data_IF_977577327472
#
_entry.id   IF_977577327472
#
_cell.length_a   1.000
_cell.length_b   1.000
_cell.length_c   1.000
_cell.angle_alpha   90.00
_cell.angle_beta   90.00
_cell.angle_gamma   90.00
#
_symmetry.space_group_name_H-M   'P 1'
#
loop_
_entity.id
_entity.type
_entity.pdbx_description
1 polymer ?
#
# COMPACT_ATOMS: atom_id res chain seq x y z
N UNK A 1 -9.92 28.29 37.29
CA UNK A 1 -10.46 29.57 37.22
C UNK A 1 -10.42 29.93 36.04
N UNK A 2 -11.34 30.64 35.14
CA UNK A 2 -11.71 30.97 34.15
C UNK A 2 -11.94 30.07 33.20
N UNK A 3 -13.73 30.61 32.14
CA UNK A 3 -14.30 31.25 32.10
C UNK A 3 -14.10 32.17 30.43
N UNK A 4 -14.58 31.75 29.28
CA UNK A 4 -14.77 32.52 28.16
C UNK A 4 -15.65 31.64 27.38
N UNK A 5 -16.89 31.99 26.80
CA UNK A 5 -17.33 32.73 26.35
C UNK A 5 -17.52 32.81 24.81
N UNK A 6 -18.26 32.14 24.01
CA UNK A 6 -18.71 32.91 22.41
C UNK A 6 -20.64 33.14 22.55
N UNK A 7 -21.40 33.28 22.79
CA UNK A 7 -22.13 33.95 21.06
C UNK A 7 -22.15 33.25 20.08
N UNK A 8 -23.31 33.94 19.43
CA UNK A 8 -24.46 34.41 19.26
C UNK A 8 -25.81 34.27 18.62
N UNK A 9 -26.86 34.93 18.93
CA UNK A 9 -28.04 35.24 18.04
C UNK A 9 -28.98 33.74 17.40
N UNK A 10 -30.21 34.30 17.00
CA UNK A 10 -31.19 35.44 17.10
C UNK A 10 -32.65 34.66 16.47
N UNK A 11 -33.42 35.38 17.07
CA UNK A 11 -34.63 35.53 15.78
C UNK A 11 -36.13 33.65 15.30
N UNK A 12 -37.21 34.02 15.24
CA UNK A 12 -37.73 34.78 15.17
C UNK A 12 -39.29 33.96 15.39
N UNK A 13 -40.34 34.70 15.73
CA UNK A 13 -41.85 34.98 15.41
C UNK A 13 -42.50 33.72 15.16
N UNK A 14 -43.85 33.20 15.75
CA UNK A 14 -44.89 32.65 15.41
C UNK A 14 -46.40 33.75 15.93
N UNK A 15 -47.41 33.73 15.49
CA UNK A 15 -48.51 34.11 15.74
C UNK A 15 -49.79 34.00 14.77
N UNK A 16 -50.79 33.32 15.45
CA UNK A 16 -52.37 33.27 15.45
C UNK A 16 -52.75 31.54 15.43
N UNK A 17 -54.03 32.04 16.55
CA UNK A 17 -55.62 32.51 15.86
C UNK A 17 -56.40 31.66 15.56
N UNK A 18 -56.86 30.54 16.13
CA UNK A 18 -58.13 30.24 15.58
C UNK A 18 -59.26 30.18 17.11
N UNK A 19 -60.31 31.03 17.29
CA UNK A 19 -62.04 30.27 15.98
C UNK A 19 -62.45 29.40 17.00
N UNK A 20 -63.59 29.77 17.59
CA UNK A 20 -64.76 28.54 17.88
C UNK A 20 -65.20 27.94 17.19
N UNK A 21 -65.84 26.60 17.92
CA UNK A 21 -67.15 27.06 17.72
C UNK A 21 -68.11 26.81 18.59
N UNK A 22 -69.80 27.05 18.85
CA UNK A 22 -70.74 27.44 19.71
C UNK A 22 -70.86 25.54 20.24
N UNK A 23 -71.37 25.58 21.22
CA UNK A 23 -72.63 24.72 21.67
C UNK A 23 -73.53 25.02 22.32
N UNK A 24 -74.93 24.97 21.56
CA UNK A 24 -75.92 24.44 21.74
C UNK A 24 -77.13 24.41 23.20
N UNK A 25 -77.25 25.35 24.15
CA UNK A 25 -77.72 25.19 25.34
C UNK A 25 -79.20 25.90 25.38
N UNK A 26 -80.44 24.61 26.01
CA UNK A 26 -81.72 25.29 25.60
C UNK A 26 -81.92 26.01 26.94
N UNK A 27 -83.09 27.00 26.68
CA UNK A 27 -83.97 27.41 27.64
C UNK A 27 -84.74 27.83 26.77
N UNK A 28 -86.30 27.80 27.47
CA UNK A 28 -87.65 28.41 26.72
C UNK A 28 -87.87 29.63 27.66
N UNK A 29 -88.79 31.04 27.36
CA UNK A 29 -89.83 30.98 27.97
C UNK A 29 -90.82 31.21 26.56
N UNK A 30 -92.47 31.61 26.91
CA UNK A 30 -93.62 31.70 26.32
C UNK A 30 -94.55 32.80 26.08
N UNK A 31 -94.91 32.95 25.17
CA UNK A 31 -96.12 33.87 24.91
C UNK A 31 -95.57 35.33 25.91
N UNK A 32 -96.30 36.62 25.26
CA UNK A 32 -97.66 36.50 24.31
C UNK A 32 -97.35 36.38 23.06
N UNK A 33 -98.84 37.42 22.65
CA UNK A 33 -99.97 37.62 22.84
C UNK A 33 -101.12 36.91 22.13
N UNK A 34 -102.73 37.91 22.48
CA UNK A 34 -104.14 37.18 22.09
C UNK A 34 -104.26 38.86 21.59
N UNK A 35 -105.74 38.38 21.35
CA UNK A 35 -107.17 39.60 20.46
C UNK A 35 -106.30 39.60 18.91
N UNK A 36 -107.83 39.33 18.35
CA UNK A 36 -107.94 39.44 17.02
C UNK A 36 -108.54 41.49 16.87
N UNK A 37 -108.68 41.46 15.69
CA UNK A 37 -109.46 42.39 15.47
C UNK A 37 -109.47 44.08 16.01
N UNK A 38 -109.10 44.99 15.03
CA UNK A 38 -110.40 45.81 14.85
C UNK A 38 -110.54 46.39 13.05
N UNK A 39 -111.38 47.48 12.97
CA UNK A 39 -111.74 48.30 12.44
C UNK A 39 -112.01 48.18 11.15
N UNK A 40 -113.39 48.14 11.13
CA UNK A 40 -113.76 49.21 10.00
C UNK A 40 -115.38 49.84 10.62
N UNK A 41 -115.56 50.66 11.04
CA UNK A 41 -116.13 52.49 9.93
C UNK A 41 -117.52 52.27 9.70
N UNK A 42 -118.81 52.37 9.89
CA UNK A 42 -119.23 54.14 10.03
C UNK A 42 -119.84 54.32 8.61
N UNK A 43 -121.30 54.62 8.66
CA UNK A 43 -121.83 55.83 7.91
C UNK A 43 -122.26 55.77 6.02
N UNK A 44 -122.65 56.89 5.25
CA UNK A 44 -123.90 57.55 5.75
C UNK A 44 -125.37 56.62 5.37
N UNK A 45 -126.58 57.78 5.31
CA UNK A 45 -126.97 58.64 5.57
C UNK A 45 -128.78 59.15 6.02
N UNK A 46 -129.12 60.11 5.92
CA UNK A 46 -130.70 60.85 6.04
C UNK A 46 -131.34 60.06 4.25
N UNK A 47 -132.88 59.71 4.66
CA UNK A 47 -133.92 60.97 5.16
C UNK A 47 -135.24 60.36 4.71
N UNK A 48 -136.36 60.96 4.99
CA UNK A 48 -137.17 61.46 6.59
C UNK A 48 -138.50 61.89 6.13
N UNK A 49 -139.14 63.35 6.96
CA UNK A 49 -140.51 63.63 6.71
C UNK A 49 -141.82 63.10 7.26
N UNK A 50 -142.30 64.23 7.67
CA UNK A 50 -143.56 63.81 8.45
C UNK A 50 -144.38 64.98 7.45
N UNK A 51 -145.82 65.09 8.02
CA UNK A 51 -145.94 65.21 9.70
C UNK A 51 -148.19 65.00 10.07
N UNK A 52 -149.02 65.39 11.14
CA UNK A 52 -150.10 66.05 11.29
C UNK A 52 -151.62 64.73 10.98
N UNK A 53 -152.76 65.27 11.36
CA UNK A 53 -152.62 65.68 13.04
C UNK A 53 -154.28 65.59 13.56
N UNK A 54 -154.54 65.80 14.81
CA UNK A 54 -155.85 66.25 15.41
C UNK A 54 -157.31 65.71 15.19
N UNK A 55 -158.26 65.73 15.83
CA UNK A 55 -159.06 66.14 17.49
C UNK A 55 -160.26 65.82 17.51
N UNK A 56 -161.42 65.64 18.30
CA UNK A 56 -161.58 66.10 19.60
C UNK A 56 -162.70 66.31 20.57
N UNK A 57 -163.49 65.37 21.06
CA UNK A 57 -164.38 65.02 22.21
C UNK A 57 -166.25 66.14 21.92
N UNK A 58 -166.64 65.90 22.87
CA UNK A 58 -168.43 66.00 22.96
C UNK A 58 -169.86 66.27 22.19
N UNK A 59 -170.77 65.99 22.38
CA UNK A 59 -171.38 65.78 23.80
C UNK A 59 -172.66 66.02 23.30
N UNK A 60 -173.78 65.59 24.55
CA UNK A 60 -175.62 66.15 24.72
C UNK A 60 -176.58 65.60 24.07
N UNK A 61 -177.82 65.65 24.82
CA UNK A 61 -178.96 65.49 24.77
C UNK A 61 -179.89 66.41 24.56
N UNK A 62 -181.14 67.37 24.34
CA UNK A 62 -182.41 66.70 24.84
C UNK A 62 -183.93 66.74 24.51
N UNK A 63 -184.89 65.98 24.61
CA UNK A 63 -185.91 66.37 25.28
C UNK A 63 -186.78 67.37 24.57
N UNK A 64 -188.14 66.69 25.13
CA UNK A 64 -189.81 67.98 25.10
C UNK A 64 -190.63 68.52 24.31
N UNK A 65 -192.12 68.22 24.17
CA UNK A 65 -193.38 68.58 24.51
C UNK A 65 -194.03 69.98 24.01
N UNK A 66 -195.35 69.89 23.52
CA UNK A 66 -196.00 70.64 23.95
C UNK A 66 -197.54 70.72 23.22
N UNK A 67 -198.91 71.25 23.70
CA UNK A 67 -199.99 70.96 23.65
C UNK A 67 -201.51 71.72 23.15
N UNK A 68 -202.59 72.08 23.06
CA UNK A 68 -203.68 73.19 22.91
C UNK A 68 -204.07 73.72 21.87
N UNK A 69 -204.94 73.77 21.56
CA UNK A 69 -206.55 74.27 21.85
C UNK A 69 -207.39 75.51 20.98
N UNK A 70 -208.74 75.51 21.02
CA UNK A 70 -209.74 76.07 21.53
C UNK A 70 -210.87 76.39 20.36
N UNK A 71 -212.08 75.89 21.29
CA UNK A 71 -213.65 76.54 20.56
C UNK A 71 -214.81 76.47 21.63
N UNK A 72 -215.78 77.17 21.77
CA UNK A 72 -216.69 77.74 21.66
C UNK A 72 -217.75 77.65 20.81
N UNK A 73 -219.26 77.83 20.55
CA UNK A 73 -220.21 77.95 19.66
C UNK A 73 -221.67 77.58 19.99
N UNK A 74 -221.79 77.42 21.52
CA UNK A 74 -222.96 77.12 21.91
C UNK A 74 -224.57 77.72 21.71
N UNK A 75 -225.24 77.59 20.54
CA UNK A 75 -226.68 77.99 20.39
C UNK A 75 -226.76 77.93 18.77
N UNK A 76 -226.58 77.42 17.57
CA UNK A 76 -227.18 77.37 16.51
C UNK A 76 -226.42 75.91 16.06
N UNK A 77 -225.37 75.59 16.42
CA UNK A 77 -224.96 73.95 16.60
C UNK A 77 -226.03 73.52 17.33
N UNK A 78 -227.10 73.89 17.64
CA UNK A 78 -227.78 73.58 18.85
C UNK A 78 -229.23 72.93 18.50
N UNK A 79 -229.38 73.39 17.30
CA UNK A 79 -230.41 72.62 16.69
C UNK A 79 -229.87 71.14 15.72
N UNK A 80 -228.87 71.77 14.87
CA UNK A 80 -227.97 70.75 14.66
C UNK A 80 -227.59 69.45 15.79
N UNK A 81 -227.19 69.71 16.96
CA UNK A 81 -226.59 68.70 18.19
C UNK A 81 -228.04 68.23 18.06
N UNK A 82 -229.28 68.39 17.75
CA UNK A 82 -230.15 68.34 18.30
C UNK A 82 -230.50 66.75 16.92
N UNK A 83 -230.69 67.11 15.93
CA UNK A 83 -230.84 66.40 14.55
C UNK A 83 -229.53 65.10 14.31
N UNK A 84 -227.76 65.65 14.39
CA UNK A 84 -226.61 64.59 14.92
C UNK A 84 -227.30 63.99 16.24
N UNK A 85 -227.97 64.40 17.52
CA UNK A 85 -227.98 63.61 18.69
C UNK A 85 -229.28 62.46 18.26
N UNK A 86 -229.96 62.90 16.89
CA UNK A 86 -230.71 61.11 16.16
C UNK A 86 -229.81 60.93 15.74
N UNK A 87 -229.02 61.15 14.73
CA UNK A 87 -228.11 60.37 14.19
C UNK A 87 -227.30 59.85 14.90
N UNK A 88 -226.69 60.48 15.98
CA UNK A 88 -225.46 59.92 17.09
C UNK A 88 -226.32 58.91 18.08
N UNK A 89 -227.28 58.69 17.93
CA UNK A 89 -228.64 57.67 18.18
C UNK A 89 -228.57 56.20 17.29
N UNK A 90 -228.66 56.68 16.27
CA UNK A 90 -228.59 55.72 15.58
C UNK A 90 -227.06 55.29 14.80
N UNK A 91 -225.91 55.80 15.17
CA UNK A 91 -224.80 55.80 14.72
C UNK A 91 -223.94 54.79 15.64
N UNK A 92 -224.57 55.76 17.22
CA UNK A 92 -224.25 54.99 18.45
C UNK A 92 -224.80 53.55 18.91
N UNK A 93 -226.02 52.70 17.88
CA UNK A 93 -226.26 51.44 17.78
C UNK A 93 -225.77 50.88 17.06
N UNK A 94 -225.06 51.35 16.01
CA UNK A 94 -224.53 50.89 15.30
C UNK A 94 -223.51 51.01 15.20
N UNK A 95 -222.77 51.63 15.77
CA UNK A 95 -221.34 52.06 17.25
C UNK A 95 -221.29 50.70 17.60
N UNK A 96 -221.82 50.19 18.23
CA UNK A 96 -222.55 49.28 19.52
C UNK A 96 -222.63 48.04 18.83
N UNK A 97 -222.71 47.85 17.42
CA UNK A 97 -223.01 46.50 17.13
C UNK A 97 -221.97 46.17 15.49
N UNK A 98 -220.41 46.73 16.04
CA UNK A 98 -219.36 46.39 15.00
C UNK A 98 -217.99 46.00 15.67
N UNK A 99 -217.51 45.21 15.73
CA UNK A 99 -216.55 44.70 16.30
C UNK A 99 -214.97 44.21 14.77
N UNK A 100 -214.45 45.40 14.53
CA UNK A 100 -213.65 45.14 13.17
C UNK A 100 -212.37 45.90 13.58
N UNK A 101 -211.37 45.70 12.64
CA UNK A 101 -210.17 46.23 12.78
C UNK A 101 -209.11 46.57 13.88
N UNK A 102 -208.64 45.07 14.03
CA UNK A 102 -207.49 44.37 15.42
C UNK A 102 -206.78 43.86 15.25
N UNK A 103 -206.94 43.12 13.73
CA UNK A 103 -205.76 42.37 13.67
C UNK A 103 -204.77 42.46 11.92
N UNK A 104 -204.94 43.50 11.24
CA UNK A 104 -204.21 43.36 10.63
C UNK A 104 -202.65 44.18 10.93
N UNK A 105 -202.40 45.14 12.16
CA UNK A 105 -201.36 45.36 12.09
C UNK A 105 -200.44 43.98 12.89
N UNK A 106 -201.09 43.37 13.07
CA UNK A 106 -200.87 42.54 13.98
C UNK A 106 -199.64 41.42 12.78
N UNK A 107 -199.76 41.11 11.73
CA UNK A 107 -200.00 40.32 10.70
C UNK A 107 -198.86 41.25 9.72
N UNK A 108 -199.35 42.46 9.96
CA UNK A 108 -197.88 43.27 9.65
C UNK A 108 -196.54 43.51 9.93
N UNK A 109 -197.29 43.45 11.53
CA UNK A 109 -195.55 43.35 12.21
C UNK A 109 -194.64 42.30 12.61
N UNK A 110 -195.76 40.74 12.35
CA UNK A 110 -194.78 40.30 12.43
C UNK A 110 -194.26 39.64 11.17
N UNK A 111 -194.35 40.17 9.97
CA UNK A 111 -194.14 39.76 8.96
C UNK A 111 -192.33 41.30 8.53
N UNK A 112 -192.74 42.23 9.07
CA UNK A 112 -191.43 43.30 9.72
C UNK A 112 -190.48 42.64 10.50
N UNK A 113 -190.94 41.79 11.83
CA UNK A 113 -190.19 41.13 12.67
C UNK A 113 -189.33 40.19 11.98
N UNK A 114 -189.96 39.24 11.07
CA UNK A 114 -189.49 37.90 10.53
C UNK A 114 -188.75 38.80 9.49
N UNK A 115 -188.62 39.39 8.24
CA UNK A 115 -187.72 39.74 7.23
C UNK A 115 -186.50 40.74 8.53
N UNK A 116 -186.79 41.18 9.75
CA UNK A 116 -185.71 41.89 10.45
C UNK A 116 -184.72 40.51 10.97
N UNK A 117 -185.08 39.13 11.43
CA UNK A 117 -184.66 37.90 12.12
C UNK A 117 -184.06 37.21 10.56
N UNK A 118 -184.51 37.35 9.47
CA UNK A 118 -184.16 36.95 8.49
C UNK A 118 -182.90 38.00 7.64
N UNK A 119 -182.72 39.02 7.96
CA UNK A 119 -181.48 40.25 7.86
C UNK A 119 -180.38 39.89 8.95
N UNK A 120 -180.98 39.51 9.95
CA UNK A 120 -180.12 39.71 11.34
C UNK A 120 -179.31 38.13 11.19
N UNK A 121 -180.17 37.05 10.36
CA UNK A 121 -179.77 35.81 10.59
C UNK A 121 -178.79 35.70 9.06
N UNK A 122 -179.14 36.57 7.82
CA UNK A 122 -177.82 36.74 6.93
C UNK A 122 -176.75 37.39 7.49
N UNK A 123 -177.28 38.43 7.85
CA UNK A 123 -175.70 39.16 8.37
C UNK A 123 -174.71 38.62 9.62
N UNK A 124 -175.38 37.85 10.55
CA UNK A 124 -174.72 36.91 11.22
C UNK A 124 -173.97 35.99 10.04
N UNK A 125 -174.66 35.46 9.15
CA UNK A 125 -174.06 34.40 8.39
C UNK A 125 -172.92 34.74 6.96
N UNK A 126 -173.14 36.17 6.81
CA UNK A 126 -172.09 37.14 6.45
C UNK A 126 -170.92 37.23 6.91
N UNK A 127 -171.33 38.17 8.39
CA UNK A 127 -170.01 37.89 9.83
C UNK A 127 -169.27 36.81 9.97
N UNK A 128 -170.16 35.74 10.04
CA UNK A 128 -169.47 34.56 9.87
C UNK A 128 -168.66 33.87 8.54
N UNK A 129 -168.99 33.94 7.76
CA UNK A 129 -168.51 34.21 6.46
C UNK A 129 -167.25 34.91 6.19
N UNK A 130 -167.56 36.19 6.53
CA UNK A 130 -165.85 36.77 6.58
C UNK A 130 -165.10 36.84 7.66
N UNK A 131 -165.31 36.40 8.97
CA UNK A 131 -164.48 36.22 9.96
C UNK A 131 -163.74 34.49 9.58
N UNK A 132 -164.38 34.06 9.03
CA UNK A 132 -164.06 32.81 8.13
C UNK A 132 -163.44 32.83 7.29
N UNK A 133 -163.12 34.13 6.17
CA UNK A 133 -162.49 34.51 5.27
C UNK A 133 -160.90 34.99 5.33
N UNK A 134 -161.29 36.33 6.45
CA UNK A 134 -160.54 36.43 7.89
C UNK A 134 -159.65 35.25 8.45
N UNK A 135 -160.21 34.63 8.98
CA UNK A 135 -158.76 33.63 9.44
C UNK A 135 -158.39 32.44 8.11
N UNK A 136 -158.99 32.26 6.96
CA UNK A 136 -158.56 31.72 6.16
C UNK A 136 -157.49 32.66 5.60
N UNK A 137 -157.55 34.09 5.42
CA UNK A 137 -156.86 35.11 4.69
C UNK A 137 -155.35 35.00 5.54
N UNK A 138 -155.54 35.01 7.23
CA UNK A 138 -154.41 34.72 8.12
C UNK A 138 -154.08 33.37 7.74
N UNK A 139 -154.37 32.89 7.31
CA UNK A 139 -153.52 30.85 7.48
C UNK A 139 -153.22 31.39 6.06
N UNK A 140 -153.40 31.90 4.91
CA UNK A 140 -152.71 32.16 3.75
C UNK A 140 -151.88 32.73 3.62
N UNK A 141 -151.79 33.87 4.54
CA UNK A 141 -150.23 34.63 5.20
C UNK A 141 -149.58 34.02 5.84
N UNK A 142 -150.00 33.42 6.74
CA UNK A 142 -149.14 32.62 7.45
C UNK A 142 -148.49 31.52 6.64
N UNK A 143 -149.71 31.02 6.30
CA UNK A 143 -148.69 29.92 5.03
C UNK A 143 -147.97 30.02 3.88
N UNK A 144 -147.58 31.53 3.62
CA UNK A 144 -147.07 32.28 2.42
C UNK A 144 -146.07 32.71 2.89
N UNK A 145 -145.85 33.58 4.41
CA UNK A 145 -144.69 33.40 5.48
C UNK A 145 -143.98 32.15 5.75
N UNK A 146 -144.38 31.00 6.22
CA UNK A 146 -143.63 29.91 6.04
C UNK A 146 -143.07 29.09 4.95
N UNK A 147 -143.68 29.79 3.75
CA UNK A 147 -143.32 29.15 2.49
C UNK A 147 -141.75 30.22 2.19
N UNK A 148 -142.27 31.69 2.30
CA UNK A 148 -140.39 32.05 2.49
C UNK A 148 -139.84 31.68 3.43
N UNK A 149 -139.80 32.00 4.52
CA UNK A 149 -139.22 31.02 5.32
C UNK A 149 -138.90 29.81 4.63
N UNK A 150 -138.91 28.84 4.43
CA UNK A 150 -138.95 27.47 3.86
C UNK A 150 -137.78 27.57 2.85
N UNK A 151 -138.18 28.38 1.77
CA UNK A 151 -137.63 29.24 0.52
C UNK A 151 -136.18 29.60 1.50
N UNK A 152 -135.96 30.80 1.88
CA UNK A 152 -135.07 31.23 2.83
C UNK A 152 -134.21 29.93 3.05
N UNK A 153 -135.08 29.10 4.19
CA UNK A 153 -134.29 27.78 4.73
C UNK A 153 -133.68 26.67 3.44
N UNK A 154 -134.11 26.72 2.28
CA UNK A 154 -133.77 25.69 1.56
C UNK A 154 -132.96 26.60 0.38
N UNK A 155 -132.52 27.58 0.92
CA UNK A 155 -131.20 29.00 -0.05
C UNK A 155 -129.84 28.45 1.03
N UNK A 156 -130.30 28.90 2.39
CA UNK A 156 -129.40 28.72 3.06
C UNK A 156 -128.63 27.42 3.30
N UNK A 157 -129.34 26.23 3.15
CA UNK A 157 -129.12 24.63 2.97
C UNK A 157 -128.63 24.54 1.35
N UNK A 158 -128.57 25.14 0.31
CA UNK A 158 -127.66 24.90 -0.69
C UNK A 158 -126.40 25.99 -0.55
N UNK A 159 -126.85 26.77 0.04
CA UNK A 159 -125.27 27.51 0.21
C UNK A 159 -124.39 26.75 1.06
N UNK A 160 -124.97 26.23 2.31
CA UNK A 160 -124.00 25.65 3.38
C UNK A 160 -123.51 23.99 2.78
N UNK A 161 -124.66 23.31 1.71
CA UNK A 161 -123.86 22.10 0.66
C UNK A 161 -122.66 22.61 -0.09
N UNK A 162 -122.99 24.07 -0.42
CA UNK A 162 -122.11 24.29 -1.65
C UNK A 162 -120.54 24.60 -0.65
N UNK A 163 -120.99 25.23 0.54
CA UNK A 163 -119.57 25.94 1.20
C UNK A 163 -119.07 24.02 1.50
N UNK A 164 -119.95 23.30 1.74
CA UNK A 164 -118.90 22.06 2.78
C UNK A 164 -118.68 21.08 1.56
N UNK A 165 -118.81 21.54 0.20
CA UNK A 165 -118.40 20.83 -0.62
C UNK A 165 -117.48 21.56 -1.56
N UNK A 166 -116.93 22.59 -1.03
CA UNK A 166 -115.66 23.28 -1.63
C UNK A 166 -114.85 23.47 -0.49
N UNK A 167 -115.31 22.98 0.72
CA UNK A 167 -114.40 22.32 2.04
C UNK A 167 -113.82 21.20 2.00
N UNK A 168 -114.87 20.32 1.55
CA UNK A 168 -114.36 18.92 1.20
C UNK A 168 -113.17 18.70 0.26
N UNK A 169 -113.71 19.41 -1.23
CA UNK A 169 -112.55 19.60 -2.52
C UNK A 169 -111.12 20.46 -1.62
N UNK A 170 -111.21 21.34 -0.73
CA UNK A 170 -109.82 21.96 -0.34
C UNK A 170 -109.33 21.45 0.37
N UNK A 171 -109.84 20.46 1.01
CA UNK A 171 -109.12 19.47 2.59
C UNK A 171 -108.82 18.35 1.80
N UNK A 172 -109.34 17.98 0.36
CA UNK A 172 -108.41 16.36 -0.02
C UNK A 172 -107.59 17.09 -0.86
N UNK A 173 -107.38 18.16 -1.27
CA UNK A 173 -106.40 18.75 -2.32
C UNK A 173 -105.23 19.37 -1.48
N UNK A 174 -105.47 19.99 -0.07
CA UNK A 174 -104.13 19.69 1.00
C UNK A 174 -104.04 18.68 1.59
N UNK A 175 -105.19 17.55 1.85
CA UNK A 175 -103.94 16.35 2.00
C UNK A 175 -103.56 15.30 1.03
N UNK A 176 -103.55 15.74 -0.50
CA UNK A 176 -102.66 14.69 -1.50
C UNK A 176 -101.41 16.27 -1.71
N UNK A 177 -101.38 16.99 -0.98
CA UNK A 177 -100.26 18.15 -0.98
C UNK A 177 -99.36 17.76 -0.03
N UNK A 178 -99.67 17.01 1.65
CA UNK A 178 -99.23 16.77 3.05
C UNK A 178 -98.87 15.60 2.56
N UNK A 179 -99.32 14.53 1.98
CA UNK A 179 -98.96 13.02 1.02
C UNK A 179 -97.44 13.13 0.49
N UNK A 180 -97.76 14.59 -0.79
CA UNK A 180 -96.82 14.57 -1.38
C UNK A 180 -95.65 15.52 -1.24
N UNK A 181 -95.74 16.40 -0.12
CA UNK A 181 -94.42 16.54 0.64
C UNK A 181 -94.05 15.93 1.79
N UNK A 182 -94.56 14.96 2.10
CA UNK A 182 -94.35 13.58 3.08
C UNK A 182 -93.70 12.99 2.35
N UNK A 183 -93.60 12.34 1.69
CA UNK A 183 -93.16 11.26 -0.08
C UNK A 183 -91.71 12.49 -0.40
N UNK A 184 -91.54 13.81 -0.47
CA UNK A 184 -90.50 14.62 -0.95
C UNK A 184 -89.83 14.14 0.19
N UNK A 185 -90.36 14.48 1.30
CA UNK A 185 -89.38 14.59 2.93
C UNK A 185 -88.64 13.69 3.04
N UNK A 186 -89.27 12.08 2.85
CA UNK A 186 -88.63 10.54 2.62
C UNK A 186 -87.73 10.84 1.84
N UNK A 187 -88.31 11.26 0.28
CA UNK A 187 -86.96 10.78 -0.56
C UNK A 187 -85.42 11.73 -0.03
N UNK A 188 -85.60 12.93 -0.22
CA UNK A 188 -84.69 13.80 0.60
C UNK A 188 -83.80 12.83 1.64
N UNK A 189 -84.46 12.73 2.87
CA UNK A 189 -83.73 11.91 4.15
C UNK A 189 -83.24 10.55 3.39
N UNK A 190 -84.42 10.02 2.67
CA UNK A 190 -82.91 8.67 1.92
C UNK A 190 -81.67 8.79 1.16
N UNK A 191 -82.03 10.50 0.34
CA UNK A 191 -80.85 11.04 -0.23
C UNK A 191 -79.34 12.00 0.41
N UNK A 192 -80.31 12.21 1.31
CA UNK A 192 -79.27 13.04 2.79
C UNK A 192 -78.32 11.85 3.52
N UNK A 193 -79.05 10.63 3.75
CA UNK A 193 -78.49 9.43 4.57
C UNK A 193 -77.57 9.06 3.54
N UNK A 194 -77.88 8.97 2.32
CA UNK A 194 -77.18 8.20 1.49
C UNK A 194 -76.16 8.71 1.36
N UNK A 195 -75.89 10.64 0.94
CA UNK A 195 -74.81 11.45 0.86
C UNK A 195 -74.01 11.16 2.07
N UNK A 196 -74.72 11.19 3.60
CA UNK A 196 -73.42 11.12 4.50
C UNK A 196 -72.62 10.06 4.76
N UNK A 197 -73.31 8.51 3.98
CA UNK A 197 -72.66 7.21 3.77
C UNK A 197 -71.72 7.95 3.14
N UNK A 198 -71.66 8.32 2.16
CA UNK A 198 -70.53 8.60 0.77
C UNK A 198 -70.19 9.52 1.67
N UNK A 199 -70.13 10.59 2.31
CA UNK A 199 -69.00 11.49 2.94
C UNK A 199 -68.59 10.52 3.99
N UNK A 200 -68.87 9.87 4.99
CA UNK A 200 -68.18 8.94 5.63
C UNK A 200 -67.09 8.08 4.79
N UNK A 201 -67.30 7.33 3.77
CA UNK A 201 -66.33 6.51 3.14
C UNK A 201 -65.59 7.64 2.19
N UNK A 202 -65.76 8.67 2.01
CA UNK A 202 -64.40 9.56 1.83
C UNK A 202 -64.01 9.85 2.33
N UNK A 203 -63.90 10.37 3.55
CA UNK A 203 -63.03 10.82 5.16
C UNK A 203 -62.31 9.46 5.25
N UNK A 204 -63.31 7.96 5.39
CA UNK A 204 -61.87 6.76 5.71
C UNK A 204 -61.16 6.99 4.64
N UNK A 205 -61.45 6.98 3.16
CA UNK A 205 -60.72 6.88 2.00
C UNK A 205 -59.37 8.19 1.95
N UNK A 206 -60.02 8.79 2.56
CA UNK A 206 -59.27 10.29 2.68
C UNK A 206 -57.46 10.32 4.02
N UNK A 207 -58.15 9.79 5.03
CA UNK A 207 -57.51 9.12 6.30
C UNK A 207 -56.70 8.40 5.96
N UNK A 208 -57.19 7.08 5.50
CA UNK A 208 -56.03 5.80 4.84
C UNK A 208 -55.24 5.88 3.73
N UNK A 209 -55.66 7.21 3.13
CA UNK A 209 -54.58 8.07 2.23
C UNK A 209 -53.77 9.07 2.59
N UNK A 210 -53.87 9.62 3.49
CA UNK A 210 -53.17 10.14 4.34
C UNK A 210 -52.13 9.50 5.27
N UNK A 211 -52.63 8.27 6.07
CA UNK A 211 -51.69 7.24 6.70
C UNK A 211 -50.66 6.57 6.07
N UNK A 212 -50.96 6.37 4.43
CA UNK A 212 -50.35 5.70 3.53
C UNK A 212 -48.94 7.45 3.11
N UNK A 213 -49.56 7.86 3.14
CA UNK A 213 -48.57 9.08 2.52
C UNK A 213 -47.74 9.71 3.91
N UNK A 214 -47.82 9.39 5.32
CA UNK A 214 -47.52 9.33 6.17
C UNK A 214 -46.34 8.31 6.30
N UNK A 215 -46.71 7.21 6.34
CA UNK A 215 -45.66 5.85 6.20
C UNK A 215 -44.85 5.43 5.09
N UNK A 216 -45.45 6.21 3.18
CA UNK A 216 -44.37 6.29 2.23
C UNK A 216 -43.54 7.65 2.74
N UNK A 217 -43.52 9.08 3.10
CA UNK A 217 -42.61 9.94 4.07
C UNK A 217 -42.00 9.58 4.85
N UNK A 218 -42.11 8.52 5.89
CA UNK A 218 -41.38 8.13 6.83
C UNK A 218 -40.27 6.98 6.31
N UNK A 219 -40.77 5.93 5.28
CA UNK A 219 -40.14 5.90 4.96
C UNK A 219 -39.02 5.63 3.65
N UNK A 220 -39.21 6.91 2.70
CA UNK A 220 -37.91 7.83 2.11
C UNK A 220 -37.11 8.51 3.19
N UNK A 221 -37.61 8.59 3.90
CA UNK A 221 -36.79 9.66 5.38
C UNK A 221 -35.89 8.89 5.44
N UNK A 222 -36.69 7.23 6.11
CA UNK A 222 -35.69 6.29 6.79
C UNK A 222 -34.54 5.67 4.93
N UNK A 223 -34.98 5.82 4.22
CA UNK A 223 -33.71 5.54 3.33
C UNK A 223 -32.99 6.82 2.98
N UNK A 224 -33.49 7.33 2.91
CA UNK A 224 -32.51 8.82 2.80
C UNK A 224 -31.82 9.26 4.06
N UNK A 225 -31.77 8.86 5.34
CA UNK A 225 -30.75 8.71 6.29
C UNK A 225 -30.14 7.17 6.48
N UNK A 226 -30.45 6.42 5.64
CA UNK A 226 -29.30 5.45 5.39
C UNK A 226 -28.41 5.56 4.61
N UNK A 227 -28.99 6.60 3.12
CA UNK A 227 -28.03 6.51 2.31
C UNK A 227 -27.13 7.68 2.37
N UNK A 228 -27.58 8.19 3.23
CA UNK A 228 -26.42 9.59 3.75
C UNK A 228 -25.44 8.83 4.88
N UNK A 229 -25.83 8.02 5.21
CA UNK A 229 -24.80 6.89 6.51
C UNK A 229 -23.98 6.28 5.53
N UNK A 230 -24.56 5.27 4.90
CA UNK A 230 -23.80 4.47 3.49
C UNK A 230 -22.67 5.43 2.70
N UNK A 231 -23.11 6.50 2.61
CA UNK A 231 -22.06 7.79 1.75
C UNK A 231 -21.15 8.24 2.94
N UNK A 232 -21.44 8.92 4.10
CA UNK A 232 -20.60 9.27 4.66
C UNK A 232 -19.45 7.94 4.70
N UNK A 233 -20.08 6.46 5.10
CA UNK A 233 -18.92 5.55 4.94
C UNK A 233 -18.37 5.50 4.64
N UNK A 234 -18.96 5.24 3.17
CA UNK A 234 -18.10 5.27 1.88
C UNK A 234 -16.83 6.42 1.57
N UNK A 235 -17.53 7.89 2.06
CA UNK A 235 -16.65 8.69 1.79
C UNK A 235 -15.42 8.94 3.08
N UNK A 236 -15.65 7.97 3.55
CA UNK A 236 -14.31 7.98 5.15
C UNK A 236 -13.32 6.81 5.02
N UNK A 237 -13.89 5.63 4.22
CA UNK A 237 -13.29 4.66 3.56
C UNK A 237 -12.51 5.14 2.19
N UNK A 238 -12.67 5.84 1.66
CA UNK A 238 -12.55 6.52 0.59
C UNK A 238 -10.88 7.21 0.87
N UNK A 239 -11.15 8.34 1.69
CA UNK A 239 -10.12 8.65 2.97
C UNK A 239 -9.34 8.09 3.38
N UNK A 240 -9.55 7.06 4.15
CA UNK A 240 -8.36 5.98 4.65
C UNK A 240 -7.69 5.25 3.65
N UNK A 241 -8.26 4.95 2.65
CA UNK A 241 -7.66 4.50 1.39
C UNK A 241 -6.22 5.38 1.00
N UNK A 242 -7.11 6.59 0.46
CA UNK A 242 -6.32 7.59 -0.16
C UNK A 242 -4.95 8.00 0.47
N UNK A 243 -5.40 8.15 2.22
CA UNK A 243 -4.16 8.00 3.37
C UNK A 243 -3.33 7.29 3.25
N UNK A 244 -3.76 5.76 3.11
CA UNK A 244 -3.11 4.58 3.05
C UNK A 244 -1.93 4.65 1.66
N UNK A 245 -2.78 4.84 0.32
CA UNK A 245 -1.55 4.96 -0.86
C UNK A 245 -0.80 5.93 -0.33
N UNK A 246 -0.74 7.09 -0.16
CA UNK A 246 0.20 8.32 0.49
C UNK A 246 1.12 8.26 1.25
N UNK A 247 0.77 6.90 2.12
CA UNK A 247 1.85 6.33 2.94
C UNK A 247 2.94 5.13 2.02
N UNK A 248 1.81 4.25 1.73
CA UNK A 248 2.18 3.66 1.10
C UNK A 248 3.20 4.19 -0.83
N UNK A 249 3.30 5.73 -1.13
CA UNK A 249 3.49 6.50 -2.22
C UNK A 249 5.20 6.88 -1.25
N UNK A 250 5.12 7.56 0.41
CA UNK A 250 6.17 7.73 0.73
C UNK A 250 7.26 6.43 1.06
N UNK A 251 6.77 5.34 1.50
CA UNK A 251 7.26 4.28 1.84
C UNK A 251 8.27 3.40 0.56
N UNK A 252 7.82 4.13 -0.56
CA UNK A 252 8.08 3.82 -2.12
C UNK A 252 9.14 4.47 -2.63
N UNK A 253 8.84 6.14 -1.95
CA UNK A 253 10.14 7.08 -2.33
C UNK A 253 11.41 7.02 -1.29
N UNK A 254 11.21 6.28 0.19
CA UNK A 254 12.14 6.40 1.30
C UNK A 254 13.01 4.94 0.42
N UNK A 255 12.06 4.12 0.41
CA UNK A 255 12.88 2.88 0.14
C UNK A 255 14.08 3.12 -1.43
N UNK A 256 13.41 4.00 -2.38
CA UNK A 256 13.97 3.99 -3.80
C UNK A 256 15.36 5.06 -3.29
N UNK A 257 15.05 6.15 -2.38
CA UNK A 257 16.40 7.25 -1.83
C UNK A 257 17.17 6.05 -1.23
N UNK A 258 16.95 4.85 0.08
CA UNK A 258 17.35 4.13 0.17
C UNK A 258 18.33 3.25 -0.70
N UNK A 259 17.69 2.72 -1.80
CA UNK A 259 18.00 2.10 -2.77
C UNK A 259 19.12 2.66 -3.98
N UNK A 260 19.31 3.74 -3.94
CA UNK A 260 20.11 4.48 -4.60
C UNK A 260 21.26 4.98 -4.07
N UNK A 261 20.71 5.03 -2.55
CA UNK A 261 22.26 5.78 -1.97
C UNK A 261 22.94 4.10 -1.07
N UNK A 262 22.68 3.24 -1.20
CA UNK A 262 23.15 2.06 -1.31
C UNK A 262 24.24 1.12 -2.48
N UNK A 263 23.65 1.55 -3.70
CA UNK A 263 23.96 1.80 -5.31
C UNK A 263 24.96 2.39 -4.81
N UNK A 264 25.08 4.23 -4.51
CA UNK A 264 26.15 4.92 -5.08
C UNK A 264 27.40 4.07 -3.77
N UNK A 265 26.60 3.87 -2.92
CA UNK A 265 27.32 3.24 -1.58
C UNK A 265 28.65 1.62 -2.24
N UNK A 266 27.67 0.98 -2.70
CA UNK A 266 28.26 -0.21 -3.57
C UNK A 266 29.34 0.48 -4.89
N UNK A 267 29.18 1.27 -5.57
CA UNK A 267 29.91 2.00 -6.95
C UNK A 267 30.61 2.49 -6.42
N UNK A 268 31.24 3.09 -5.18
CA UNK A 268 32.21 3.77 -4.49
C UNK A 268 32.89 2.55 -3.68
N UNK A 269 32.23 1.31 -3.56
CA UNK A 269 32.90 0.53 -2.26
C UNK A 269 34.11 -0.48 -3.61
N UNK A 270 33.07 -0.83 -5.15
CA UNK A 270 33.92 -1.09 -5.90
C UNK A 270 35.03 -0.35 -6.75
N UNK A 271 34.63 0.91 -6.90
CA UNK A 271 35.72 2.16 -6.98
C UNK A 271 36.89 1.89 -6.45
N UNK A 272 36.67 1.79 -4.86
CA UNK A 272 37.77 1.57 -4.26
C UNK A 272 38.63 0.64 -4.14
N UNK A 273 37.38 -0.88 -4.35
CA UNK A 273 38.50 -2.26 -4.19
C UNK A 273 39.59 -1.95 -5.78
N UNK A 274 38.74 -1.87 -6.48
CA UNK A 274 39.06 -1.56 -8.01
C UNK A 274 40.79 -0.91 -7.89
N UNK A 275 40.79 0.45 -7.39
CA UNK A 275 42.04 1.36 -7.03
C UNK A 275 42.71 0.37 -5.63
N UNK A 276 42.68 -0.51 -5.21
CA UNK A 276 43.16 -1.22 -3.83
C UNK A 276 43.72 -2.22 -4.98
N UNK A 277 43.35 -3.30 -6.06
CA UNK A 277 43.80 -4.30 -6.58
C UNK A 277 44.79 -3.53 -7.54
N UNK A 278 44.36 -2.71 -8.20
CA UNK A 278 45.98 -1.75 -9.57
C UNK A 278 46.72 -1.37 -8.65
N UNK A 279 46.79 -0.81 -7.05
CA UNK A 279 48.00 -0.82 -6.18
C UNK A 279 48.29 -1.78 -5.96
N UNK A 280 48.01 -3.07 -5.60
CA UNK A 280 48.20 -4.47 -5.43
C UNK A 280 49.32 -4.83 -6.43
N UNK A 281 48.51 -4.87 -7.43
CA UNK A 281 49.35 -5.14 -8.61
C UNK A 281 50.64 -4.85 -8.90
N UNK A 282 50.28 -3.05 -8.81
CA UNK A 282 51.65 -2.35 -9.19
C UNK A 282 52.34 -2.44 -8.05
N UNK A 283 52.30 -3.04 -6.72
CA UNK A 283 52.87 -3.35 -5.52
C UNK A 283 53.95 -4.65 -5.96
N UNK A 284 53.35 -5.40 -6.25
CA UNK A 284 53.28 -6.92 -6.49
C UNK A 284 54.45 -6.77 -8.15
N UNK A 285 54.71 -6.35 -8.97
CA UNK A 285 54.94 -5.58 -9.70
C UNK A 285 56.64 -5.17 -9.37
N UNK A 286 56.31 -4.78 -8.52
CA UNK A 286 57.80 -3.99 -7.78
C UNK A 286 58.32 -4.91 -7.35
N UNK A 287 57.58 -5.82 -6.51
CA UNK A 287 58.43 -6.65 -5.49
C UNK A 287 59.47 -7.64 -6.41
N UNK A 288 58.39 -7.85 -7.24
CA UNK A 288 59.13 -8.88 -8.54
C UNK A 288 60.08 -8.25 -9.25
N UNK A 289 60.11 -7.26 -9.71
CA UNK A 289 61.44 -6.16 -10.06
C UNK A 289 62.59 -6.37 -9.51
N UNK A 290 61.96 -6.13 -7.77
CA UNK A 290 63.46 -5.55 -6.96
C UNK A 290 63.80 -7.64 -6.53
N UNK A 291 62.81 -8.93 -6.42
CA UNK A 291 63.51 -9.70 -6.43
C UNK A 291 64.60 -10.56 -7.57
N UNK A 292 63.74 -9.88 -8.69
CA UNK A 292 64.43 -10.18 -9.96
C UNK A 292 66.05 -9.83 -9.91
N UNK A 293 66.14 -8.64 -9.67
CA UNK A 293 67.05 -7.34 -8.91
C UNK A 293 68.09 -8.08 -8.35
N UNK A 294 67.10 -8.06 -6.89
CA UNK A 294 68.26 -9.21 -6.12
C UNK A 294 69.25 -10.65 -6.45
N UNK A 295 68.09 -10.93 -7.39
CA UNK A 295 68.39 -12.57 -7.75
C UNK A 295 69.53 -12.51 -8.50
N UNK A 296 69.24 -11.79 -9.43
CA UNK A 296 70.93 -11.24 -10.51
C UNK A 296 71.67 -10.79 -10.25
N UNK A 297 71.77 -9.99 -8.62
CA UNK A 297 72.74 -9.30 -7.78
C UNK A 297 73.07 -10.23 -6.74
N UNK A 298 72.57 -11.61 -6.93
CA UNK A 298 73.29 -13.16 -5.80
C UNK A 298 74.08 -13.70 -6.85
N UNK A 299 73.45 -14.40 -7.94
CA UNK A 299 73.94 -14.66 -9.41
C UNK A 299 75.59 -14.22 -9.64
N UNK A 300 75.46 -12.88 -9.55
CA UNK A 300 76.33 -11.49 -9.63
C UNK A 300 77.73 -11.74 -8.66
N UNK A 301 77.26 -11.75 -7.22
CA UNK A 301 78.17 -12.63 -6.20
C UNK A 301 78.31 -13.88 -5.78
N UNK A 302 77.88 -14.84 -6.41
CA UNK A 302 78.16 -15.88 -6.39
C UNK A 302 79.29 -16.60 -7.53
N UNK A 303 79.24 -15.66 -8.46
CA UNK A 303 80.32 -16.05 -9.92
C UNK A 303 81.22 -15.20 -9.62
N UNK A 304 81.07 -13.67 -8.88
CA UNK A 304 82.35 -13.41 -8.39
C UNK A 304 83.09 -13.82 -7.02
N UNK A 305 82.40 -14.53 -5.79
CA UNK A 305 82.90 -15.78 -5.06
C UNK A 305 83.67 -16.78 -6.08
N UNK A 306 83.16 -16.84 -6.95
CA UNK A 306 83.44 -18.87 -7.24
C UNK A 306 85.12 -17.66 -8.54
N UNK A 307 85.10 -17.39 -9.23
CA UNK A 307 86.35 -16.78 -9.53
C UNK A 307 87.05 -16.13 -8.57
N UNK A 308 87.06 -15.82 -7.04
CA UNK A 308 88.11 -15.43 -6.03
C UNK A 308 87.93 -16.68 -5.25
N UNK A 309 87.37 -18.09 -5.41
CA UNK A 309 87.77 -18.97 -5.09
C UNK A 309 88.75 -19.82 -6.21
N UNK A 310 88.41 -19.67 -7.00
CA UNK A 310 89.73 -20.35 -8.62
C UNK A 310 90.37 -19.93 -8.57
N UNK A 311 91.13 -18.09 -8.11
CA UNK A 311 91.93 -17.20 -8.11
C UNK A 311 92.87 -17.63 -6.35
N UNK A 312 92.08 -17.96 -5.62
CA UNK A 312 92.51 -18.98 -4.33
C UNK A 312 93.39 -20.16 -4.51
N UNK A 313 92.55 -20.67 -5.03
CA UNK A 313 93.34 -22.30 -5.62
C UNK A 313 94.23 -22.16 -6.51
N UNK A 314 93.81 -21.42 -8.13
CA UNK A 314 95.20 -21.25 -8.58
C UNK A 314 96.46 -20.23 -7.17
N UNK A 315 96.41 -19.85 -6.54
CA UNK A 315 96.95 -19.43 -5.52
C UNK A 315 98.20 -20.20 -4.86
N UNK A 316 96.57 -21.29 -4.60
CA UNK A 316 97.33 -22.50 -3.44
C UNK A 316 98.46 -23.35 -4.57
N UNK A 317 97.57 -23.61 -5.18
CA UNK A 317 98.33 -24.25 -6.40
C UNK A 317 99.58 -23.78 -6.62
N UNK A 318 99.81 -22.60 -6.77
CA UNK A 318 101.07 -21.96 -6.99
C UNK A 318 102.10 -21.89 -5.81
N UNK A 319 101.28 -22.00 -4.29
CA UNK A 319 102.17 -21.98 -3.24
C UNK A 319 102.39 -23.26 -3.39
N UNK A 320 101.52 -24.61 -3.49
CA UNK A 320 102.40 -25.81 -3.47
C UNK A 320 103.46 -26.13 -4.56
N UNK A 321 103.45 -25.37 -5.86
CA UNK A 321 104.75 -25.39 -6.80
C UNK A 321 106.01 -24.82 -6.04
N UNK A 322 105.52 -23.98 -5.46
CA UNK A 322 106.94 -23.22 -4.38
C UNK A 322 106.92 -24.09 -3.58
N UNK A 323 106.19 -24.73 -2.71
CA UNK A 323 106.92 -24.92 -1.29
C UNK A 323 107.64 -26.62 -2.12
N UNK A 324 106.99 -27.86 -3.12
CA UNK A 324 107.66 -28.74 -3.49
C UNK A 324 109.24 -28.44 -3.87
N UNK A 325 109.44 -27.31 -5.27
CA UNK A 325 110.57 -26.75 -5.67
C UNK A 325 111.05 -26.15 -4.45
N UNK A 326 110.76 -25.76 -3.46
CA UNK A 326 111.91 -25.09 -2.12
C UNK A 326 112.14 -25.92 -1.59
N UNK A 327 111.32 -27.14 -1.20
CA UNK A 327 111.96 -28.53 -0.46
C UNK A 327 112.92 -29.32 -1.51
N UNK A 328 112.57 -28.96 -3.05
CA UNK A 328 113.33 -29.94 -3.70
C UNK A 328 115.14 -29.09 -4.11
N UNK A 329 115.57 -28.01 -4.23
CA UNK A 329 116.05 -27.06 -3.75
C UNK A 329 116.82 -27.62 -2.19
N UNK A 330 116.07 -27.54 -1.32
CA UNK A 330 116.71 -27.64 -0.17
C UNK A 330 117.23 -29.47 -0.16
N UNK A 331 116.60 -30.14 -0.72
CA UNK A 331 117.05 -31.34 -0.80
C UNK A 331 118.44 -31.30 -1.73
N UNK A 332 118.35 -30.44 -2.68
CA UNK A 332 119.74 -30.43 -3.28
C UNK A 332 120.88 -29.60 -2.83
N UNK A 333 120.05 -28.69 -1.61
CA UNK A 333 121.56 -28.10 -0.91
C UNK A 333 121.95 -28.98 0.21
N UNK A 334 121.15 -30.16 0.63
CA UNK A 334 121.54 -31.07 1.39
C UNK A 334 122.88 -32.08 0.91
N UNK A 335 121.97 -32.52 -0.09
CA UNK A 335 122.61 -33.22 -1.01
C UNK A 335 124.51 -32.69 -1.20
N UNK A 336 124.46 -31.42 -1.83
CA UNK A 336 125.70 -30.27 -2.12
C UNK A 336 126.14 -29.90 -1.19
N UNK A 337 125.68 -30.11 0.18
CA UNK A 337 126.75 -30.06 2.01
C UNK A 337 127.58 -31.24 1.98
N UNK A 338 126.93 -32.50 1.52
CA UNK A 338 126.97 -33.84 2.32
C UNK A 338 128.29 -34.30 0.84
N UNK A 339 128.52 -33.62 -0.31
CA UNK A 339 129.36 -33.85 -1.08
C UNK A 339 130.45 -33.01 -0.79
N UNK A 340 130.20 -31.71 -0.57
CA UNK A 340 130.92 -31.07 0.15
C UNK A 340 132.34 -31.76 1.59
N UNK A 341 131.20 -32.33 2.34
CA UNK A 341 131.91 -32.91 3.52
C UNK A 341 132.65 -34.02 2.95
N UNK A 342 132.01 -34.92 2.13
CA UNK A 342 133.06 -36.22 1.11
C UNK A 342 134.42 -35.41 0.57
N UNK A 343 134.38 -34.09 0.51
CA UNK A 343 135.28 -33.54 -0.33
C UNK A 343 136.28 -33.25 0.34
N UNK A 344 135.92 -32.69 1.83
CA UNK A 344 136.98 -32.43 2.85
C UNK A 344 137.91 -33.42 3.64
N UNK A 345 136.99 -34.77 3.51
CA UNK A 345 137.54 -35.96 4.10
C UNK A 345 138.71 -36.48 3.29
N UNK A 346 138.35 -36.42 1.62
CA UNK A 346 139.29 -36.59 0.49
C UNK A 346 140.40 -35.62 0.60
N UNK A 347 140.14 -34.55 1.17
CA UNK A 347 141.64 -33.47 1.42
C UNK A 347 142.51 -33.76 2.44
N UNK A 348 141.68 -34.26 3.52
CA UNK A 348 142.24 -34.57 4.69
C UNK A 348 143.19 -35.90 4.50
N UNK A 349 142.68 -36.95 3.88
CA UNK A 349 143.84 -38.34 3.68
C UNK A 349 144.76 -37.69 2.58
N UNK A 350 144.38 -36.77 1.55
CA UNK A 350 145.18 -36.86 0.31
C UNK A 350 146.65 -35.71 0.85
N UNK A 351 146.13 -34.89 2.06
CA UNK A 351 147.22 -34.45 3.31
C UNK A 351 148.01 -35.35 3.94
N UNK A 352 147.26 -36.35 4.55
CA UNK A 352 147.59 -37.42 5.42
C UNK A 352 148.86 -38.15 4.55
N UNK A 353 148.64 -39.04 3.12
CA UNK A 353 149.21 -39.16 2.23
C UNK A 353 150.36 -38.68 1.91
N UNK A 354 150.23 -37.13 1.22
CA UNK A 354 151.20 -36.39 1.34
C UNK A 354 152.45 -36.55 2.43
N UNK A 355 152.24 -36.29 4.53
CA UNK A 355 152.82 -36.39 5.21
C UNK A 355 153.48 -37.55 5.13
N UNK A 356 152.68 -38.88 4.59
CA UNK A 356 153.44 -40.15 4.05
C UNK A 356 154.65 -40.39 3.51
N UNK A 357 154.39 -39.54 2.15
CA UNK A 357 155.31 -39.54 1.03
C UNK A 357 156.66 -38.69 1.66
N UNK A 358 156.60 -37.71 2.41
CA UNK A 358 157.19 -36.40 2.83
C UNK A 358 158.14 -37.61 3.55
N UNK A 359 157.64 -38.33 4.71
CA UNK A 359 158.72 -39.48 5.48
C UNK A 359 159.72 -40.03 4.67
N UNK A 360 158.94 -41.35 4.11
CA UNK A 360 159.66 -41.96 2.95
C UNK A 360 160.45 -41.14 2.11
N UNK A 361 160.62 -40.20 1.63
CA UNK A 361 161.38 -39.06 0.89
C UNK A 361 162.44 -39.08 1.97
N UNK A 362 162.55 -38.76 3.10
CA UNK A 362 163.19 -38.46 4.37
C UNK A 362 164.19 -39.61 4.44
N UNK A 363 163.40 -40.61 4.59
CA UNK A 363 164.02 -41.66 4.86
C UNK A 363 164.99 -42.60 3.84
N UNK A 364 164.38 -42.13 2.70
CA UNK A 364 165.29 -42.52 1.62
C UNK A 364 166.57 -41.54 1.09
N UNK A 365 166.51 -40.71 1.67
CA UNK A 365 167.61 -39.10 1.29
C UNK A 365 168.71 -39.72 2.22
N UNK A 366 168.48 -40.39 4.17
CA UNK A 366 169.11 -40.74 5.50
C UNK A 366 170.01 -41.96 5.07
N UNK A 367 168.97 -43.06 4.02
CA UNK A 367 169.89 -44.00 3.42
C UNK A 367 170.75 -44.23 2.42
N UNK A 368 170.99 -43.24 1.34
CA UNK A 368 171.86 -42.53 0.36
C UNK A 368 173.34 -42.07 1.20
N UNK A 369 172.44 -41.47 2.46
CA UNK A 369 173.96 -40.95 3.33
C UNK A 369 175.28 -41.92 3.41
N UNK A 370 174.04 -42.90 4.59
CA UNK A 370 174.80 -44.38 4.49
C UNK A 370 175.30 -45.01 3.59
N UNK A 371 174.86 -45.08 2.67
CA UNK A 371 175.62 -45.84 1.29
C UNK A 371 176.74 -45.18 0.65
N UNK A 372 176.78 -43.66 0.84
CA UNK A 372 177.62 -42.83 0.64
C UNK A 372 179.49 -43.12 1.46
N UNK A 373 178.89 -43.09 2.71
CA UNK A 373 179.50 -43.60 3.59
C UNK A 373 180.48 -44.78 3.27
N UNK A 374 179.92 -45.60 3.22
CA UNK A 374 180.25 -47.16 3.45
C UNK A 374 181.39 -47.35 1.96
N UNK A 375 180.92 -46.39 0.83
CA UNK A 375 181.65 -46.45 -0.24
C UNK A 375 182.91 -45.57 -0.39
N UNK A 376 183.08 -44.03 0.47
CA UNK A 376 184.07 -43.79 1.09
C UNK A 376 185.41 -44.39 1.90
N UNK A 377 185.06 -45.82 2.60
CA UNK A 377 185.54 -46.31 3.27
C UNK A 377 186.23 -47.73 3.04
N UNK A 378 185.31 -47.99 1.75
CA UNK A 378 185.84 -49.14 0.68
C UNK A 378 186.82 -48.41 -0.02
N UNK A 379 187.29 -47.60 -0.69
CA UNK A 379 188.08 -47.00 -1.81
C UNK A 379 189.66 -46.79 -1.10
N UNK A 380 189.70 -47.30 0.34
CA UNK A 380 191.18 -47.03 0.67
C UNK A 380 191.87 -47.97 0.90
N UNK A 381 191.31 -49.11 0.59
CA UNK A 381 192.07 -50.81 1.35
C UNK A 381 192.06 -51.74 -0.22
N UNK A 382 192.62 -51.09 -1.20
CA UNK A 382 192.53 -52.32 -2.93
C UNK A 382 193.91 -51.48 -3.59
N UNK A 383 195.31 -51.60 -3.23
CA UNK A 383 196.14 -50.99 -3.45
C UNK A 383 197.49 -52.13 -3.26
N UNK A 384 197.33 -53.22 -4.26
CA UNK A 384 198.02 -54.35 -4.27
C UNK A 384 198.01 -55.02 -4.95
N UNK A 385 198.49 -55.27 -6.28
CA UNK A 385 199.50 -56.05 -7.31
C UNK A 385 200.69 -55.43 -7.86
N UNK A 386 201.97 -56.13 -7.78
CA UNK A 386 203.30 -55.79 -8.41
C UNK A 386 203.75 -56.92 -8.62
N UNK A 387 204.38 -56.72 -10.04
CA UNK A 387 205.36 -57.40 -10.45
C UNK A 387 206.79 -56.92 -10.28
N UNK A 388 208.27 -57.87 -9.66
CA UNK A 388 209.43 -57.37 -9.18
C UNK A 388 210.14 -57.50 -10.70
N UNK A 389 211.09 -56.55 -10.10
CA UNK A 389 212.33 -55.84 -11.01
C UNK A 389 213.49 -57.01 -11.22
N UNK A 390 213.70 -57.60 -9.36
CA UNK A 390 215.42 -57.88 -9.23
C UNK A 390 215.33 -59.15 -10.17
N UNK A 391 214.06 -59.99 -9.81
CA UNK A 391 213.79 -61.62 -10.26
C UNK A 391 214.19 -61.80 -11.85
N UNK A 392 213.42 -60.38 -12.36
CA UNK A 392 213.21 -60.32 -14.23
C UNK A 392 214.83 -59.77 -14.58
N UNK A 393 215.33 -59.48 -13.95
CA UNK A 393 217.18 -59.23 -13.95
C UNK A 393 217.92 -59.98 -13.70
N UNK A 394 218.15 -60.90 -13.42
CA UNK A 394 219.26 -62.00 -13.47
C UNK A 394 218.60 -62.87 -13.90
N UNK A 395 217.25 -63.31 -14.54
CA UNK A 395 216.81 -64.55 -15.26
C UNK A 395 216.90 -64.25 -16.74
N UNK A 396 217.38 -62.48 -16.86
CA UNK A 396 217.83 -62.05 -18.28
C UNK A 396 219.43 -62.28 -18.23
N UNK A 397 220.12 -62.11 -17.17
CA UNK A 397 221.07 -61.99 -17.15
C UNK A 397 222.45 -62.85 -17.62
N UNK A 398 221.26 -64.04 -17.17
CA UNK A 398 221.73 -65.79 -17.33
C UNK A 398 221.36 -66.03 -18.74
N UNK A 399 220.18 -65.79 -19.30
CA UNK A 399 219.99 -65.72 -20.63
C UNK A 399 221.13 -65.42 -21.97
N UNK A 400 221.26 -64.23 -21.56
CA UNK A 400 222.22 -63.57 -22.55
C UNK A 400 223.98 -64.25 -22.38
N UNK A 401 224.44 -64.51 -21.04
CA UNK A 401 225.66 -65.47 -20.60
C UNK A 401 226.04 -66.36 -21.52
N UNK A 402 224.46 -67.51 -22.18
CA UNK A 402 224.79 -68.43 -22.59
C UNK A 402 225.47 -68.44 -24.29
N UNK A 403 226.12 -68.96 -25.12
CA UNK A 403 226.91 -69.17 -26.35
C UNK A 403 225.80 -69.83 -26.79
N UNK A 404 226.15 -69.17 -28.34
CA UNK A 404 224.76 -69.18 -29.15
C UNK A 404 225.00 -70.31 -29.71
N UNK A 405 224.25 -71.43 -29.68
CA UNK A 405 224.23 -72.63 -29.93
C UNK A 405 223.67 -73.91 -29.56
N UNK A 406 223.57 -73.31 -27.93
CA UNK A 406 223.25 -74.67 -26.95
C UNK A 406 221.60 -74.68 -27.10
N UNK A 407 221.50 -75.76 -26.47
CA UNK A 407 220.00 -75.79 -26.39
C UNK A 407 219.31 -75.70 -24.64
N UNK A 408 220.30 -75.51 -23.61
CA UNK A 408 219.72 -74.66 -22.45
C UNK A 408 219.12 -73.50 -22.22
N UNK A 409 219.47 -72.76 -23.93
CA UNK A 409 219.02 -71.07 -24.07
C UNK A 409 217.73 -71.11 -24.55
N UNK A 410 217.03 -72.35 -24.80
CA UNK A 410 215.52 -72.27 -24.53
C UNK A 410 214.81 -72.64 -23.72
N UNK A 411 215.20 -73.63 -22.89
CA UNK A 411 214.47 -73.91 -21.31
C UNK A 411 214.63 -72.47 -20.44
N UNK A 412 215.51 -71.75 -20.50
CA UNK A 412 215.66 -70.34 -19.69
C UNK A 412 214.59 -69.45 -20.44
N UNK A 413 214.41 -69.40 -21.57
CA UNK A 413 213.31 -68.54 -22.36
C UNK A 413 212.01 -68.76 -22.46
N UNK A 414 211.70 -70.10 -21.99
CA UNK A 414 210.53 -70.68 -21.92
C UNK A 414 209.99 -70.61 -20.59
N UNK A 415 210.72 -70.18 -19.38
CA UNK A 415 210.38 -70.06 -18.14
C UNK A 415 210.37 -68.67 -18.05
N UNK A 416 210.90 -67.85 -18.78
CA UNK A 416 210.74 -66.39 -18.61
C UNK A 416 209.35 -66.10 -19.21
N UNK A 417 208.53 -66.81 -20.54
CA UNK A 417 207.64 -66.52 -20.76
C UNK A 417 206.40 -67.02 -20.17
N UNK A 418 206.89 -68.30 -19.02
CA UNK A 418 205.63 -68.53 -17.83
C UNK A 418 205.51 -67.82 -16.89
N UNK A 419 206.46 -67.03 -16.21
CA UNK A 419 207.08 -66.03 -15.10
C UNK A 419 205.90 -64.47 -15.36
N UNK A 420 206.12 -64.58 -16.31
CA UNK A 420 205.31 -63.03 -17.25
C UNK A 420 204.60 -63.14 -18.03
N UNK A 421 203.96 -63.93 -17.55
CA UNK A 421 202.23 -64.79 -18.62
C UNK A 421 202.25 -64.22 -19.77
N UNK A 422 203.41 -64.45 -20.60
CA UNK A 422 203.37 -64.26 -22.05
C UNK A 422 202.54 -64.61 -22.69
N UNK A 423 201.47 -63.79 -23.71
CA UNK A 423 200.25 -64.09 -24.67
C UNK A 423 200.88 -64.35 -26.09
N UNK A 424 200.41 -65.05 -26.54
CA UNK A 424 201.32 -65.96 -27.82
C UNK A 424 201.60 -65.28 -28.70
N UNK A 425 200.87 -63.80 -29.21
CA UNK A 425 201.97 -63.14 -30.31
C UNK A 425 203.35 -62.82 -29.60
N UNK A 426 203.80 -62.77 -28.16
CA UNK A 426 204.80 -62.56 -27.44
C UNK A 426 205.62 -63.39 -27.86
N UNK A 427 205.23 -64.76 -27.07
CA UNK A 427 206.15 -66.04 -27.59
C UNK A 427 206.64 -66.39 -29.06
N UNK A 428 205.67 -66.04 -30.04
CA UNK A 428 206.02 -65.75 -31.56
C UNK A 428 207.03 -64.85 -31.88
N UNK A 429 206.75 -63.78 -31.03
CA UNK A 429 207.98 -62.29 -31.55
C UNK A 429 209.52 -62.89 -30.75
N UNK A 430 209.35 -63.96 -29.72
CA UNK A 430 210.42 -64.52 -28.81
C UNK A 430 211.14 -65.36 -29.78
N UNK A 431 210.56 -65.92 -30.30
CA UNK A 431 210.96 -66.95 -31.61
C UNK A 431 211.07 -68.54 -31.14
N UNK A 432 209.73 -68.66 -30.39
CA UNK A 432 209.37 -69.81 -29.65
C UNK A 432 208.12 -70.49 -30.42
N UNK A 433 207.80 -69.58 -31.34
CA UNK A 433 206.43 -69.98 -32.17
C UNK A 433 206.71 -69.59 -33.41
N UNK A 434 206.10 -70.33 -34.90
CA UNK A 434 206.00 -69.64 -35.55
C UNK A 434 204.56 -69.56 -36.49
N UNK A 435 203.71 -68.80 -36.94
CA UNK A 435 202.54 -68.48 -37.47
C UNK A 435 202.06 -67.14 -38.00
N UNK A 436 202.03 -67.43 -39.55
CA UNK A 436 201.46 -65.78 -40.03
C UNK A 436 199.53 -65.45 -40.12
N UNK A 437 199.83 -64.19 -39.76
CA UNK A 437 198.85 -63.12 -39.49
C UNK A 437 197.55 -63.44 -39.52
N UNK A 438 196.96 -62.69 -38.22
CA UNK A 438 196.27 -61.65 -37.95
C UNK A 438 194.81 -62.00 -37.48
N UNK A 439 194.59 -60.98 -36.36
CA UNK A 439 193.70 -59.82 -36.24
C UNK A 439 192.45 -59.93 -35.75
N UNK A 440 191.83 -59.50 -34.25
CA UNK A 440 191.05 -58.79 -33.29
C UNK A 440 189.14 -59.44 -33.80
N UNK A 441 189.28 -59.58 -32.03
CA UNK A 441 188.43 -58.99 -30.87
C UNK A 441 187.15 -58.18 -31.83
N UNK A 442 185.82 -58.15 -31.05
CA UNK A 442 185.29 -57.42 -30.14
C UNK A 442 183.86 -58.00 -29.25
N UNK A 443 183.58 -57.44 -28.29
CA UNK A 443 182.49 -56.78 -27.52
C UNK A 443 180.59 -57.81 -27.18
N UNK A 444 180.66 -57.95 -26.59
CA UNK A 444 179.18 -57.82 -25.81
C UNK A 444 177.92 -58.40 -25.74
N UNK A 445 177.37 -59.68 -25.63
CA UNK A 445 175.80 -59.67 -25.71
C UNK A 445 175.33 -60.92 -24.85
N UNK A 446 174.02 -60.59 -24.33
CA UNK A 446 173.23 -61.95 -23.55
C UNK A 446 171.71 -61.58 -23.42
N UNK A 447 170.57 -62.47 -23.94
CA UNK A 447 170.58 -63.84 -24.60
C UNK A 447 169.42 -63.62 -24.28
N UNK A 448 168.54 -64.56 -25.81
CA UNK A 448 168.56 -65.89 -26.29
C UNK A 448 167.30 -66.81 -25.67
N UNK A 449 166.41 -66.82 -26.05
CA UNK A 449 165.33 -68.33 -25.93
C UNK A 449 164.28 -68.40 -26.13
N UNK A 450 163.93 -67.09 -27.46
CA UNK A 450 162.96 -67.03 -28.71
C UNK A 450 163.55 -67.24 -29.36
N UNK A 451 164.31 -68.41 -29.69
CA UNK A 451 165.18 -68.98 -30.74
C UNK A 451 163.99 -70.43 -31.21
N UNK A 452 164.39 -70.80 -30.45
CA UNK A 452 163.59 -72.50 -30.15
C UNK A 452 162.34 -72.56 -31.28
N UNK A 453 161.11 -71.60 -30.66
CA UNK A 453 160.23 -71.59 -31.52
C UNK A 453 160.14 -71.09 -32.75
N UNK A 454 161.18 -70.31 -33.19
CA UNK A 454 161.40 -69.48 -34.83
C UNK A 454 162.24 -70.81 -35.32
N UNK A 455 162.95 -71.84 -34.92
CA UNK A 455 163.32 -73.09 -35.46
C UNK A 455 162.30 -73.70 -35.75
N UNK A 456 161.12 -73.76 -35.18
CA UNK A 456 160.09 -75.00 -35.26
C UNK A 456 159.30 -74.06 -36.70
N UNK A 457 158.77 -73.29 -36.65
CA UNK A 457 158.20 -72.37 -37.88
C UNK A 457 159.09 -72.56 -38.86
N UNK A 458 160.34 -71.94 -38.91
CA UNK A 458 161.27 -72.00 -40.01
C UNK A 458 161.23 -73.50 -40.59
N UNK A 459 161.42 -74.56 -39.77
CA UNK A 459 161.69 -75.69 -40.31
C UNK A 459 160.70 -75.91 -40.49
N UNK A 460 158.80 -75.87 -40.33
CA UNK A 460 157.61 -76.25 -40.95
C UNK A 460 157.95 -75.43 -42.03
N UNK A 461 158.51 -74.07 -42.32
CA UNK A 461 158.63 -73.18 -43.79
C UNK A 461 159.83 -74.15 -44.72
N UNK A 462 160.07 -75.16 -44.39
CA UNK A 462 161.36 -75.66 -45.35
C UNK A 462 160.36 -76.34 -46.21
N UNK A 463 159.23 -77.17 -46.00
CA UNK A 463 158.90 -78.39 -46.73
C UNK A 463 158.15 -78.29 -47.69
N UNK A 464 157.49 -77.31 -48.57
CA UNK A 464 156.54 -76.96 -49.23
C UNK A 464 156.86 -76.51 -50.34
N UNK A 465 157.87 -75.71 -50.74
CA UNK A 465 158.64 -75.25 -51.54
C UNK A 465 159.71 -74.99 -52.28
#
# INVERSE_FOLDING_TARGET
>A
MAKGKKKASKASSASKKAVEPELDVQEAPRAPDTSETPASSKVPETSAVSPSVEKTILNDSPQAVLEMHEADGMKQQNAEILELRKQIADLKTQVQSQPVVAVADEDLSTQLAQVQEERDHFEHQYDSLLSRLSSMKSVFSKMRESQEELESCQEQLREYESQNLSLRNKLDSTKRENEELRGLTSTLNQELSGLDSENERLSDRCSQAEDKNATFEANIERLKSQHTSENVQLETKIQELELLLDNLKQDSRELKEELEDVTQRLLTSERSKSVAEEKLAESESKLERELASSQKRSIEKDEIIKSLEEQVQEGRTSNEKMEVTLASLKSQVETMKEDVAQKEELQKQCKEKVLQVGKLRHEAIILNEHLTKALAMLKKSSDSENVDKELISNLLISFVSIPRGDHKKFEVLELISSFLNWDDDKKQQAGLINAPNGINSTANGSRTQNFVSLWTEFLEKESEK
#
